data_IF_631309603078
#
_entry.id   IF_631309603078
#
_cell.length_a   1.000
_cell.length_b   1.000
_cell.length_c   1.000
_cell.angle_alpha   90.00
_cell.angle_beta   90.00
_cell.angle_gamma   90.00
#
_symmetry.space_group_name_H-M   'P 1'
#
loop_
_entity.id
_entity.type
_entity.pdbx_description
1 polymer ?
#
# COMPACT_ATOMS: atom_id res chain seq x y z
N UNK A 1 1.63 -0.15 -16.41
CA UNK A 1 2.25 -0.57 -17.49
C UNK A 1 1.82 -2.03 -17.23
N UNK A 2 1.54 -3.16 -18.35
CA UNK A 2 1.26 -4.20 -18.10
C UNK A 2 2.13 -5.64 -18.88
N UNK A 3 3.42 -5.23 -18.60
CA UNK A 3 4.85 -5.79 -19.46
C UNK A 3 5.63 -5.42 -18.69
N UNK A 4 6.31 -7.02 -18.16
CA UNK A 4 7.76 -6.59 -17.51
C UNK A 4 9.16 -7.18 -18.79
N UNK A 5 10.43 -6.57 -18.48
CA UNK A 5 11.50 -6.98 -19.41
C UNK A 5 12.72 -7.63 -18.44
N UNK A 6 12.96 -8.74 -18.75
CA UNK A 6 14.27 -8.80 -18.75
C UNK A 6 15.32 -8.38 -18.45
N UNK A 7 16.72 -8.92 -18.30
CA UNK A 7 17.98 -8.12 -18.40
C UNK A 7 18.53 -8.19 -19.80
N UNK A 8 17.68 -8.82 -20.73
CA UNK A 8 17.99 -9.15 -21.77
C UNK A 8 16.94 -8.48 -22.92
N UNK A 9 16.13 -7.33 -22.31
CA UNK A 9 14.93 -7.01 -23.04
C UNK A 9 14.02 -7.61 -23.23
N UNK A 10 13.77 -8.80 -23.27
CA UNK A 10 12.75 -9.77 -23.51
C UNK A 10 11.46 -9.29 -22.51
N UNK A 11 10.32 -9.41 -23.01
CA UNK A 11 8.89 -8.78 -22.75
C UNK A 11 7.97 -9.65 -22.54
N UNK A 12 7.70 -10.09 -21.19
CA UNK A 12 6.71 -10.42 -20.85
C UNK A 12 5.16 -9.82 -20.25
N UNK A 13 4.13 -10.62 -20.81
CA UNK A 13 3.07 -10.17 -20.03
C UNK A 13 3.10 -10.79 -18.61
N UNK A 14 2.33 -9.48 -17.64
CA UNK A 14 2.06 -9.62 -16.74
C UNK A 14 0.64 -9.85 -16.32
N UNK A 15 0.46 -11.03 -16.52
CA UNK A 15 -1.26 -11.31 -16.63
C UNK A 15 -1.85 -12.51 -15.05
N UNK A 16 -1.22 -11.78 -14.62
CA UNK A 16 -1.16 -12.58 -12.94
C UNK A 16 -1.34 -11.20 -12.10
N UNK A 17 -0.85 -10.15 -12.17
CA UNK A 17 -1.12 -8.95 -11.67
C UNK A 17 0.13 -8.88 -10.68
N UNK A 18 1.27 -9.14 -10.44
CA UNK A 18 1.90 -9.56 -9.54
C UNK A 18 1.93 -11.23 -8.75
N UNK A 19 1.69 -10.86 -7.52
CA UNK A 19 1.01 -12.00 -7.15
C UNK A 19 -0.40 -11.28 -6.52
N UNK A 20 -1.32 -11.14 -7.44
CA UNK A 20 -2.39 -10.57 -7.03
C UNK A 20 -2.32 -9.12 -6.61
N UNK A 21 -0.96 -8.30 -6.45
CA UNK A 21 -1.00 -7.22 -5.90
C UNK A 21 -0.74 -5.77 -6.55
N UNK A 22 -0.83 -6.07 -8.10
CA UNK A 22 -0.65 -4.81 -9.08
C UNK A 22 -1.32 -4.64 -9.54
N UNK A 23 -3.00 -4.40 -9.08
CA UNK A 23 -3.99 -4.08 -9.69
C UNK A 23 -4.23 -2.40 -10.49
N UNK A 24 -3.78 -1.86 -10.00
CA UNK A 24 -3.34 -0.61 -11.17
C UNK A 24 -1.95 -0.34 -11.95
N UNK A 25 -2.02 -1.68 -12.28
CA UNK A 25 -0.62 -1.86 -12.98
C UNK A 25 0.82 -1.38 -12.86
N UNK A 26 1.93 -2.16 -13.24
CA UNK A 26 3.30 -1.55 -12.72
C UNK A 26 3.64 0.26 -13.02
N UNK A 27 4.34 0.37 -11.93
CA UNK A 27 4.47 2.24 -12.07
C UNK A 27 3.55 3.16 -12.74
N UNK A 28 2.54 3.62 -11.86
CA UNK A 28 1.03 3.85 -12.42
C UNK A 28 1.23 5.54 -11.77
N UNK A 29 1.47 6.30 -12.62
CA UNK A 29 2.01 7.98 -12.63
C UNK A 29 1.70 8.20 -11.28
N UNK A 30 -0.04 7.94 -10.89
CA UNK A 30 -0.38 8.76 -9.77
C UNK A 30 -0.29 8.22 -8.28
N UNK A 31 0.18 6.66 -8.74
CA UNK A 31 0.78 5.81 -7.54
C UNK A 31 2.55 6.87 -6.97
N UNK A 32 3.05 6.56 -8.10
CA UNK A 32 4.26 6.73 -8.04
C UNK A 32 4.46 8.15 -7.26
N UNK A 33 3.82 9.31 -8.38
CA UNK A 33 3.74 10.78 -7.14
C UNK A 33 3.58 11.10 -6.03
N UNK A 34 2.70 10.32 -5.12
CA UNK A 34 1.42 10.07 -4.25
C UNK A 34 3.23 9.49 -3.32
N UNK A 35 3.68 8.45 -3.54
CA UNK A 35 4.74 7.99 -2.81
C UNK A 35 5.86 8.74 -2.86
N UNK A 36 6.01 9.43 -3.36
CA UNK A 36 7.77 10.35 -3.58
C UNK A 36 6.54 11.57 -3.06
N UNK A 37 5.61 12.01 -2.99
CA UNK A 37 5.48 13.35 -2.74
C UNK A 37 5.36 13.11 -0.73
N UNK A 38 4.90 11.68 -0.40
CA UNK A 38 4.80 11.39 1.11
C UNK A 38 6.54 11.33 0.97
N UNK A 39 6.92 10.54 1.01
CA UNK A 39 8.44 10.03 0.68
C UNK A 39 9.44 11.38 0.99
N UNK A 40 9.04 12.77 0.59
CA UNK A 40 9.72 13.82 0.56
C UNK A 40 9.35 14.44 1.91
N UNK A 41 8.41 14.09 2.41
CA UNK A 41 8.09 14.90 3.72
C UNK A 41 7.80 13.78 4.86
N UNK A 42 7.64 12.68 4.89
CA UNK A 42 8.01 11.63 5.71
C UNK A 42 7.74 10.01 5.54
N UNK A 43 8.91 9.61 5.39
CA UNK A 43 8.91 8.07 5.00
C UNK A 43 8.17 7.27 6.13
N UNK A 44 8.38 7.43 7.30
CA UNK A 44 8.11 6.60 8.64
C UNK A 44 7.91 7.58 9.53
N UNK A 45 6.74 6.48 10.23
CA UNK A 45 6.78 7.39 12.01
C UNK A 45 6.09 5.88 12.84
N UNK A 46 6.10 5.71 14.06
CA UNK A 46 5.60 4.78 14.67
C UNK A 46 4.49 5.43 14.91
N UNK A 47 3.24 4.57 15.44
CA UNK A 47 1.74 4.89 15.82
C UNK A 47 1.71 5.32 17.47
N UNK A 48 2.92 5.63 17.85
CA UNK A 48 3.11 6.58 19.08
C UNK A 48 2.94 7.86 18.94
N UNK A 49 3.40 8.17 17.80
CA UNK A 49 2.89 10.16 17.14
C UNK A 49 1.59 9.92 16.48
N UNK A 50 0.52 11.00 16.80
CA UNK A 50 -0.64 11.05 15.73
C UNK A 50 0.13 11.61 14.27
N UNK A 51 -0.46 10.73 13.61
CA UNK A 51 -0.46 10.90 12.39
C UNK A 51 -2.11 10.73 11.56
N UNK A 52 -2.27 11.35 11.09
CA UNK A 52 -3.95 11.80 10.63
C UNK A 52 -3.90 10.76 9.33
N UNK A 53 -2.79 10.19 8.50
CA UNK A 53 -3.13 9.75 7.39
C UNK A 53 -3.58 7.95 7.64
N UNK A 54 -3.47 7.89 8.56
CA UNK A 54 -3.91 6.19 9.27
C UNK A 54 -5.55 6.75 9.50
N UNK A 55 -5.96 7.74 10.06
CA UNK A 55 -7.56 7.58 10.24
C UNK A 55 -8.09 8.20 8.86
N UNK A 56 -7.30 8.87 8.13
CA UNK A 56 -7.99 9.34 6.92
C UNK A 56 -8.40 7.76 5.52
N UNK A 57 -7.33 7.10 5.88
CA UNK A 57 -7.41 5.86 5.41
C UNK A 57 -8.09 5.25 5.71
N UNK A 58 -8.58 4.93 7.01
CA UNK A 58 -9.42 4.13 7.37
C UNK A 58 -10.60 4.44 7.11
N UNK A 59 -11.02 5.35 7.16
CA UNK A 59 -12.40 6.20 6.85
C UNK A 59 -12.69 6.06 5.47
N UNK A 60 -11.72 6.11 4.03
CA UNK A 60 -12.10 6.28 3.11
C UNK A 60 -12.13 4.59 2.62
N UNK A 61 -11.50 3.79 3.51
CA UNK A 61 -11.27 2.30 3.00
C UNK A 61 -13.26 1.69 3.70
N UNK A 62 -13.24 2.03 4.83
CA UNK A 62 -14.72 1.97 5.49
C UNK A 62 -15.71 2.07 4.38
N UNK A 63 -15.30 3.34 3.87
CA UNK A 63 -16.76 4.05 2.65
C UNK A 63 -16.82 3.19 1.19
N UNK A 64 -15.50 2.39 1.31
CA UNK A 64 -15.64 1.16 -0.21
C UNK A 64 -16.26 -0.26 -0.04
N UNK A 65 -16.19 -0.56 1.34
CA UNK A 65 -16.49 -1.83 2.02
C UNK A 65 -18.53 -1.96 2.38
N UNK A 66 -18.87 -2.80 1.44
CA UNK A 66 -20.23 -3.41 1.80
C UNK A 66 -21.04 -3.38 3.09
N UNK A 67 -21.81 -2.98 3.34
CA UNK A 67 -22.71 -3.31 5.26
C UNK A 67 -22.48 -2.03 5.86
N UNK A 68 -22.99 -1.87 7.03
CA UNK A 68 -23.31 -0.68 8.09
C UNK A 68 -22.13 -1.44 9.09
N UNK A 69 -20.78 -0.85 8.13
CA UNK A 69 -19.77 -0.94 9.64
C UNK A 69 -19.46 0.00 10.28
N UNK A 70 -19.72 -0.91 12.10
CA UNK A 70 -19.56 0.11 13.33
C UNK A 70 -18.13 0.18 13.13
N UNK A 71 -17.25 -0.55 12.87
CA UNK A 71 -15.78 -0.15 13.26
C UNK A 71 -14.72 -0.21 12.38
N UNK A 72 -13.81 0.30 11.23
CA UNK A 72 -12.93 -0.33 11.04
C UNK A 72 -11.68 0.52 11.90
N UNK A 73 -10.45 -0.51 11.89
CA UNK A 73 -9.28 -0.57 12.31
C UNK A 73 -8.14 -1.15 11.49
N UNK A 74 -7.35 -0.51 12.05
CA UNK A 74 -6.07 -0.49 11.44
C UNK A 74 -5.11 -0.99 12.47
N UNK A 75 -4.39 -1.97 12.66
CA UNK A 75 -3.35 -2.45 13.22
C UNK A 75 -2.11 -3.18 12.62
N UNK A 76 -0.88 -2.79 13.51
CA UNK A 76 0.23 -3.26 12.97
C UNK A 76 0.62 -4.48 14.07
N UNK A 77 0.32 -5.90 13.90
CA UNK A 77 1.05 -6.73 14.54
C UNK A 77 2.67 -7.02 14.91
N UNK A 78 3.34 -6.37 15.73
CA UNK A 78 4.71 -6.75 15.92
C UNK A 78 5.12 -8.00 16.78
N UNK A 79 5.29 -9.21 15.87
CA UNK A 79 5.79 -10.12 16.52
C UNK A 79 7.07 -10.47 17.28
N UNK A 80 7.53 -9.56 18.87
CA UNK A 80 8.09 -9.79 18.96
C UNK A 80 8.31 -11.46 19.97
N UNK A 81 9.00 -12.37 19.01
CA UNK A 81 9.55 -13.43 19.35
C UNK A 81 10.52 -13.08 20.54
N UNK A 82 10.14 -13.08 21.90
CA UNK A 82 10.83 -12.90 22.83
C UNK A 82 11.53 -13.79 23.51
N UNK A 83 12.38 -14.36 23.70
CA UNK A 83 13.13 -14.55 24.75
C UNK A 83 14.07 -13.51 25.46
N UNK A 84 13.88 -12.65 26.10
CA UNK A 84 14.68 -11.69 27.27
C UNK A 84 15.84 -12.74 27.76
#
# INVERSE_FOLDING_TARGET
>A
MQYLFDEKGRRYLDAYGGIATVSCGHCHPEVVDAIVNQTKRLQHSTILYLNPAIAEFAEALALKMPGDLKVSSISFVVLINGRL
#
